data_IF_308395641516
#
_entry.id   IF_308395641516
#
_cell.length_a   1.000
_cell.length_b   1.000
_cell.length_c   1.000
_cell.angle_alpha   90.00
_cell.angle_beta   90.00
_cell.angle_gamma   90.00
#
_symmetry.space_group_name_H-M   'P 1'
#
loop_
_entity.id
_entity.type
_entity.pdbx_description
1 polymer ?
#
# COMPACT_ATOMS: atom_id res chain seq x y z
N UNK A 1 -22.21 -24.81 28.04
CA UNK A 1 -20.91 -23.44 28.77
C UNK A 1 -21.30 -22.27 28.75
N UNK A 2 -22.25 -21.70 28.82
CA UNK A 2 -22.18 -20.33 29.24
C UNK A 2 -22.50 -19.72 30.75
N UNK A 3 -21.26 -20.03 31.34
CA UNK A 3 -21.09 -19.10 32.46
C UNK A 3 -20.04 -17.92 32.15
N UNK A 4 -20.41 -17.30 31.36
CA UNK A 4 -19.72 -16.03 31.06
C UNK A 4 -20.95 -14.75 32.10
N UNK A 5 -20.60 -14.44 33.39
CA UNK A 5 -20.62 -13.27 33.73
C UNK A 5 -20.16 -12.06 32.83
N UNK A 6 -20.95 -11.54 32.31
CA UNK A 6 -20.66 -10.18 31.95
C UNK A 6 -19.58 -9.23 32.84
N UNK A 7 -18.40 -9.24 32.99
CA UNK A 7 -17.59 -8.84 33.97
C UNK A 7 -16.68 -7.60 33.70
N UNK A 8 -16.96 -6.34 34.66
CA UNK A 8 -16.08 -5.41 33.90
C UNK A 8 -14.92 -5.34 32.99
N UNK A 9 -14.19 -6.53 33.81
CA UNK A 9 -13.43 -6.64 32.65
C UNK A 9 -13.19 -6.88 31.54
N UNK A 10 -14.69 -7.21 30.69
CA UNK A 10 -14.54 -7.88 29.79
C UNK A 10 -14.64 -5.80 28.67
N UNK A 11 -14.75 -5.33 28.98
CA UNK A 11 -15.22 -3.82 28.89
C UNK A 11 -13.77 -3.13 27.86
N UNK A 12 -12.65 -3.55 28.56
CA UNK A 12 -11.65 -3.19 27.79
C UNK A 12 -10.84 -4.17 26.67
N UNK A 13 -11.68 -5.52 26.28
CA UNK A 13 -11.20 -6.06 25.02
C UNK A 13 -12.67 -5.42 24.00
N UNK A 14 -13.96 -5.22 24.21
CA UNK A 14 -14.78 -4.49 23.40
C UNK A 14 -14.48 -3.04 23.02
N UNK A 15 -14.07 -2.24 23.44
CA UNK A 15 -12.80 -1.19 23.54
C UNK A 15 -12.04 -1.15 22.45
N UNK A 16 -11.24 -2.65 22.74
CA UNK A 16 -9.78 -2.54 21.74
C UNK A 16 -10.66 -3.57 20.42
N UNK A 17 -11.80 -4.10 20.57
CA UNK A 17 -12.57 -4.46 19.79
C UNK A 17 -13.12 -3.39 17.99
N UNK A 18 -13.57 -2.52 18.96
CA UNK A 18 -14.57 -1.56 18.52
C UNK A 18 -12.86 -0.85 17.79
N UNK A 19 -11.87 -0.23 18.58
CA UNK A 19 -10.83 0.45 18.04
C UNK A 19 -10.05 -0.29 16.50
N UNK A 20 -10.05 -1.35 16.81
CA UNK A 20 -9.30 -2.19 16.04
C UNK A 20 -10.37 -2.18 14.71
N UNK A 21 -11.28 -2.24 14.57
CA UNK A 21 -12.54 -2.91 13.22
C UNK A 21 -12.45 -1.33 13.04
N UNK A 22 -12.53 -0.50 13.85
CA UNK A 22 -12.84 0.84 13.45
C UNK A 22 -11.52 1.43 12.81
N UNK A 23 -10.44 0.85 12.81
CA UNK A 23 -9.03 1.17 12.42
C UNK A 23 -8.95 0.43 10.84
N UNK A 24 -9.25 -0.64 11.19
CA UNK A 24 -9.46 -1.50 9.92
C UNK A 24 -10.64 -1.32 8.59
N UNK A 25 -11.31 -0.79 9.06
CA UNK A 25 -12.51 -0.56 8.10
C UNK A 25 -11.92 1.55 7.46
N UNK A 26 -11.26 2.21 8.50
CA UNK A 26 -11.33 3.10 7.69
C UNK A 26 -9.68 3.37 6.42
N UNK A 27 -8.81 1.77 6.67
CA UNK A 27 -7.69 2.12 5.89
C UNK A 27 -8.44 1.17 4.35
N UNK A 28 -9.49 0.14 4.66
CA UNK A 28 -10.57 -0.46 3.52
C UNK A 28 -11.40 0.52 2.92
N UNK A 29 -11.83 1.80 3.78
CA UNK A 29 -12.67 2.76 2.93
C UNK A 29 -11.51 3.71 1.87
N UNK A 30 -10.28 3.64 2.58
CA UNK A 30 -9.20 4.88 1.89
C UNK A 30 -9.21 3.93 0.84
N UNK A 31 -8.40 3.04 0.62
CA UNK A 31 -8.29 1.86 -0.21
C UNK A 31 -9.66 2.38 -1.58
N UNK A 32 -10.79 1.91 -1.49
CA UNK A 32 -11.63 2.10 -2.35
C UNK A 32 -12.27 3.97 -2.94
N UNK A 33 -12.05 4.44 -1.89
CA UNK A 33 -11.94 6.74 -2.32
C UNK A 33 -10.61 6.49 -2.91
N UNK A 34 -9.73 6.05 -2.79
CA UNK A 34 -8.91 6.16 -3.62
C UNK A 34 -8.65 5.95 -5.39
N UNK A 35 -8.85 4.88 -5.62
CA UNK A 35 -9.20 3.94 -6.83
C UNK A 35 -10.04 4.68 -7.26
N UNK A 36 -11.42 5.48 -6.81
CA UNK A 36 -12.72 5.65 -7.34
C UNK A 36 -12.63 7.36 -7.91
N UNK A 37 -11.58 8.15 -6.69
CA UNK A 37 -11.51 9.52 -7.05
C UNK A 37 -10.33 9.90 -8.38
N UNK A 38 -10.46 8.77 -9.42
CA UNK A 38 -9.99 8.33 -10.78
C UNK A 38 -11.79 8.53 -11.95
N UNK A 39 -12.39 8.31 -11.28
CA UNK A 39 -13.37 8.01 -12.03
C UNK A 39 -14.52 9.35 -12.72
N UNK A 40 -15.12 9.14 -13.97
CA UNK A 40 -16.02 10.39 -14.01
C UNK A 40 -17.34 10.27 -12.83
N UNK A 41 -17.91 11.45 -12.57
CA UNK A 41 -18.84 11.54 -11.49
C UNK A 41 -20.13 10.48 -11.58
N UNK A 42 -20.74 10.24 -12.88
CA UNK A 42 -21.62 9.40 -12.98
C UNK A 42 -21.47 8.04 -12.83
N UNK A 43 -20.54 7.30 -12.85
CA UNK A 43 -19.65 6.42 -12.68
C UNK A 43 -19.22 6.26 -10.53
N UNK A 44 -19.05 7.16 -10.11
CA UNK A 44 -18.71 7.12 -8.95
C UNK A 44 -19.56 6.62 -7.93
N UNK A 45 -20.29 6.67 -8.38
CA UNK A 45 -21.81 6.54 -6.72
C UNK A 45 -21.30 4.52 -7.01
N UNK A 46 -21.36 4.28 -8.59
CA UNK A 46 -21.61 2.83 -8.91
C UNK A 46 -20.38 1.99 -8.53
N UNK A 47 -19.31 2.57 -8.95
CA UNK A 47 -18.23 1.82 -8.22
C UNK A 47 -17.78 2.17 -6.77
N UNK A 48 -18.56 3.07 -5.75
CA UNK A 48 -18.63 3.13 -4.59
C UNK A 48 -19.20 1.83 -3.79
N UNK A 49 -20.34 1.78 -4.76
CA UNK A 49 -21.29 0.74 -3.76
C UNK A 49 -20.76 -1.06 -4.28
N UNK A 50 -20.46 -0.98 -5.55
CA UNK A 50 -20.05 -2.05 -5.89
C UNK A 50 -18.48 -3.01 -5.13
N UNK A 51 -17.63 -1.70 -5.04
CA UNK A 51 -16.66 -1.49 -4.32
C UNK A 51 -16.91 -2.06 -2.62
N UNK A 52 -17.77 -1.39 -1.71
CA UNK A 52 -18.25 -1.68 -0.54
C UNK A 52 -18.86 -2.77 -0.75
N UNK A 53 -19.82 -3.47 -1.75
CA UNK A 53 -20.63 -4.77 -1.86
C UNK A 53 -19.54 -5.74 -1.59
N UNK A 54 -18.37 -5.67 -2.34
CA UNK A 54 -17.18 -6.40 -2.64
C UNK A 54 -16.36 -6.61 -1.67
N UNK A 55 -16.24 -5.65 -1.06
CA UNK A 55 -14.96 -5.38 0.46
C UNK A 55 -15.73 -6.27 1.72
N UNK A 56 -16.99 -6.08 1.79
CA UNK A 56 -17.89 -6.88 2.81
C UNK A 56 -17.79 -8.61 2.14
N UNK A 57 -17.89 -8.70 1.17
CA UNK A 57 -17.89 -10.17 0.80
C UNK A 57 -16.28 -10.91 0.90
N UNK A 58 -15.18 -9.75 0.51
CA UNK A 58 -13.64 -10.56 0.71
C UNK A 58 -13.52 -10.69 2.21
N UNK A 59 -13.97 -9.62 2.94
CA UNK A 59 -14.14 -9.85 4.59
C UNK A 59 -14.25 -10.59 4.86
N UNK A 60 -15.47 -11.22 4.66
CA UNK A 60 -15.86 -11.82 5.27
C UNK A 60 -15.11 -13.59 4.72
N UNK A 61 -15.25 -13.79 3.26
CA UNK A 61 -13.74 -14.67 2.94
C UNK A 61 -12.77 -14.82 3.59
N UNK A 62 -12.13 -13.60 4.07
CA UNK A 62 -10.90 -13.64 4.42
C UNK A 62 -10.95 -14.20 6.00
N UNK A 63 -12.08 -13.63 6.82
CA UNK A 63 -12.46 -13.80 7.88
C UNK A 63 -12.42 -15.51 8.63
N UNK A 64 -13.30 -15.70 7.65
CA UNK A 64 -13.26 -17.21 7.25
C UNK A 64 -12.01 -18.25 6.79
N UNK A 65 -11.68 -17.58 6.12
CA UNK A 65 -9.86 -18.47 5.73
C UNK A 65 -9.39 -18.09 6.70
N UNK A 66 -8.72 -17.28 7.41
CA UNK A 66 -8.25 -16.77 8.80
C UNK A 66 -9.02 -17.68 9.81
N UNK A 67 -9.71 -17.46 10.35
CA UNK A 67 -10.34 -18.74 11.38
C UNK A 67 -10.19 -20.50 11.05
N UNK A 68 -10.13 -20.58 9.70
CA UNK A 68 -9.94 -21.66 9.38
C UNK A 68 -8.04 -21.75 9.68
N UNK A 69 -7.09 -21.27 9.11
CA UNK A 69 -5.86 -21.10 9.17
C UNK A 69 -4.87 -20.92 10.72
N UNK A 70 -5.92 -20.28 11.30
CA UNK A 70 -5.58 -19.96 12.97
C UNK A 70 -5.94 -21.22 13.43
N UNK A 71 -6.39 -22.35 12.97
CA UNK A 71 -5.91 -23.48 13.66
C UNK A 71 -4.90 -24.42 13.74
N UNK A 72 -4.33 -23.82 12.66
CA UNK A 72 -2.84 -24.59 12.35
C UNK A 72 -1.53 -23.23 12.89
N UNK A 73 -1.12 -23.97 14.58
CA UNK A 73 -0.07 -23.27 15.11
C UNK A 73 1.34 -22.64 13.67
N UNK A 74 1.33 -23.87 13.10
CA UNK A 74 2.74 -23.67 12.05
C UNK A 74 2.40 -22.34 11.57
N UNK A 75 1.35 -22.21 11.07
CA UNK A 75 0.79 -21.16 10.05
C UNK A 75 0.70 -19.92 10.73
N UNK A 76 0.23 -19.51 11.92
CA UNK A 76 0.51 -18.27 12.78
C UNK A 76 1.73 -18.08 12.66
N UNK A 77 2.83 -19.00 12.83
CA UNK A 77 4.39 -18.70 13.10
C UNK A 77 4.84 -18.00 12.25
N UNK A 78 4.25 -18.83 11.14
CA UNK A 78 4.89 -18.36 9.13
C UNK A 78 4.28 -17.18 9.01
N UNK A 79 3.09 -17.11 9.30
CA UNK A 79 2.52 -15.57 9.05
C UNK A 79 3.10 -14.54 9.98
N UNK A 80 3.26 -14.55 10.69
CA UNK A 80 3.55 -13.40 11.46
C UNK A 80 5.32 -13.05 11.55
N UNK A 81 6.26 -14.25 11.25
CA UNK A 81 7.55 -14.02 10.73
C UNK A 81 7.17 -13.04 9.39
N UNK A 82 6.59 -13.83 8.85
CA UNK A 82 6.31 -12.97 7.08
C UNK A 82 5.97 -11.21 6.99
N UNK A 83 4.98 -11.00 7.92
CA UNK A 83 4.46 -10.18 8.92
C UNK A 83 5.46 -9.48 9.22
N UNK A 84 5.99 -9.74 9.93
CA UNK A 84 7.27 -8.70 10.58
C UNK A 84 8.62 -8.35 9.70
N UNK A 85 8.94 -9.50 8.86
CA UNK A 85 9.85 -9.24 7.55
C UNK A 85 9.32 -8.51 6.39
N UNK A 86 8.41 -8.39 6.53
CA UNK A 86 7.13 -7.46 5.04
C UNK A 86 7.58 -5.87 5.50
N UNK A 87 7.27 -5.85 7.15
CA UNK A 87 7.47 -4.68 8.16
C UNK A 87 8.94 -3.79 7.73
N UNK A 88 9.62 -4.58 8.44
CA UNK A 88 10.71 -4.45 8.79
C UNK A 88 11.26 -3.86 7.25
N UNK A 89 11.46 -4.71 5.87
CA UNK A 89 11.81 -4.59 4.67
C UNK A 89 11.52 -3.59 3.81
N UNK A 90 10.05 -3.45 4.13
CA UNK A 90 9.69 -1.71 3.88
C UNK A 90 9.85 -0.54 3.94
N UNK A 91 9.78 -0.45 5.68
CA UNK A 91 10.52 0.36 6.42
C UNK A 91 11.71 0.96 6.01
N UNK A 92 12.76 0.00 6.10
CA UNK A 92 14.06 0.09 5.39
C UNK A 92 14.42 -0.05 4.04
N UNK A 93 13.71 -0.40 3.18
CA UNK A 93 13.91 -0.25 1.51
C UNK A 93 13.82 1.03 0.97
N UNK A 94 12.48 1.53 2.01
CA UNK A 94 11.89 2.84 1.34
C UNK A 94 13.05 4.14 1.28
N UNK A 95 14.24 3.73 2.08
CA UNK A 95 15.06 4.45 2.67
C UNK A 95 16.23 4.56 0.88
N UNK A 96 16.40 3.67 0.51
CA UNK A 96 16.87 3.75 -0.92
C UNK A 96 16.72 3.85 -1.89
N UNK A 97 15.13 4.12 -2.31
CA UNK A 97 15.01 4.11 -3.44
C UNK A 97 14.51 5.80 -3.45
N UNK A 98 14.55 6.52 -2.36
CA UNK A 98 15.16 8.11 -2.71
C UNK A 98 16.61 8.81 -3.07
N UNK A 99 17.07 7.59 -3.33
CA UNK A 99 18.76 8.30 -3.89
C UNK A 99 19.01 7.69 -5.19
N UNK A 100 18.08 7.39 -6.08
CA UNK A 100 18.07 6.80 -7.62
C UNK A 100 17.54 8.05 -8.19
N UNK A 101 16.27 8.82 -8.06
CA UNK A 101 15.34 9.60 -8.64
C UNK A 101 16.17 11.15 -8.68
N UNK A 102 17.52 11.56 -8.34
CA UNK A 102 18.27 12.31 -9.14
C UNK A 102 19.55 12.38 -9.58
N UNK A 103 19.56 10.85 -10.40
CA UNK A 103 21.05 10.70 -10.78
C UNK A 103 20.16 10.47 -12.50
N UNK A 104 19.22 11.03 -13.01
CA UNK A 104 18.80 11.22 -13.94
C UNK A 104 19.38 12.33 -14.63
N UNK A 105 20.91 12.41 -14.70
CA UNK A 105 21.50 13.50 -15.67
C UNK A 105 21.75 13.22 -17.15
N UNK A 106 20.89 12.82 -17.54
CA UNK A 106 21.34 12.27 -18.96
C UNK A 106 21.64 13.56 -20.07
N UNK A 107 21.34 14.73 -19.15
CA UNK A 107 21.88 15.94 -20.81
C UNK A 107 23.11 16.59 -21.03
N UNK A 108 24.08 16.54 -19.56
CA UNK A 108 25.67 16.79 -19.64
C UNK A 108 26.34 16.13 -21.08
N UNK A 109 25.88 15.13 -21.52
CA UNK A 109 26.58 14.18 -22.28
C UNK A 109 25.66 14.85 -24.03
N UNK A 110 24.69 14.62 -23.71
CA UNK A 110 24.43 15.60 -25.20
C UNK A 110 24.24 17.05 -25.33
N UNK A 111 24.40 17.73 -24.11
CA UNK A 111 24.84 19.27 -24.54
C UNK A 111 26.70 18.98 -24.57
N UNK A 112 27.56 18.40 -24.04
CA UNK A 112 28.73 18.31 -24.56
C UNK A 112 28.62 18.07 -25.54
N UNK A 113 28.33 17.11 -26.33
CA UNK A 113 28.17 16.84 -27.76
C UNK A 113 27.64 17.45 -28.80
N UNK A 114 26.68 18.19 -28.55
CA UNK A 114 26.18 19.12 -28.88
C UNK A 114 27.07 20.71 -29.19
N UNK A 115 27.65 20.70 -28.11
CA UNK A 115 28.67 21.72 -28.22
C UNK A 115 30.10 21.71 -29.02
N UNK A 116 30.15 20.32 -28.81
CA UNK A 116 31.74 19.61 -29.83
C UNK A 116 30.94 19.94 -31.01
N UNK A 117 29.91 19.63 -32.09
CA UNK A 117 29.05 19.59 -33.29
C UNK A 117 29.81 20.99 -33.27
N UNK A 118 29.16 21.84 -32.85
CA UNK A 118 29.04 23.62 -33.32
C UNK A 118 30.57 23.90 -33.26
N UNK A 119 31.40 23.41 -32.70
CA UNK A 119 32.88 23.82 -32.74
C UNK A 119 33.64 23.30 -34.10
N UNK A 120 33.54 22.52 -34.77
CA UNK A 120 33.86 21.48 -35.79
C UNK A 120 33.54 22.74 -37.20
N UNK A 121 32.20 23.11 -37.25
CA UNK A 121 31.27 23.71 -38.01
C UNK A 121 32.21 25.41 -38.56
N UNK A 122 32.32 25.81 -36.94
CA UNK A 122 32.84 27.68 -37.05
C UNK A 122 34.41 26.85 -37.94
N UNK A 123 35.24 25.57 -37.38
CA UNK A 123 36.72 25.28 -37.54
C UNK A 123 36.67 25.70 -39.54
N UNK A 124 35.29 24.79 -39.74
CA UNK A 124 35.49 24.81 -41.09
C UNK A 124 35.36 25.84 -42.34
N UNK A 125 34.83 26.84 -41.22
CA UNK A 125 34.08 28.19 -42.38
C UNK A 125 35.44 29.29 -42.26
N UNK A 126 36.58 28.88 -41.37
CA UNK A 126 37.83 30.04 -41.07
C UNK A 126 39.24 29.38 -41.65
N UNK A 127 38.69 27.95 -42.17
CA UNK A 127 39.88 27.71 -43.44
C UNK A 127 39.72 27.90 -44.59
#
# INVERSE_FOLDING_TARGET
MFDQTFALADIPRLLTLIFLEGVLSVDNALAIALIVRGLPEALRQKALFIGLSSAVILRAFGVLSAAYLIQLYWVQILGGAYLLYLSLSHVLTRRKEQKQDFRGGGDFGQLSFLLSSQTLLLQSIRS
#
